data_IF_962848192638
#
_entry.id   IF_962848192638
#
_cell.length_a   1.000
_cell.length_b   1.000
_cell.length_c   1.000
_cell.angle_alpha   90.00
_cell.angle_beta   90.00
_cell.angle_gamma   90.00
#
_symmetry.space_group_name_H-M   'P 1'
#
loop_
_entity.id
_entity.type
_entity.pdbx_description
1 polymer ?
#
# COMPACT_ATOMS: atom_id res chain seq x y z
N UNK A 1 -23.33 -29.63 -66.81
CA UNK A 1 -22.04 -28.55 -66.24
C UNK A 1 -23.21 -27.72 -65.92
N UNK A 2 -22.91 -26.81 -64.55
CA UNK A 2 -21.95 -27.01 -63.44
C UNK A 2 -22.48 -26.72 -62.26
N UNK A 3 -23.05 -27.13 -61.11
CA UNK A 3 -21.88 -27.31 -59.89
C UNK A 3 -21.94 -26.20 -59.28
N UNK A 4 -22.30 -26.39 -57.88
CA UNK A 4 -22.08 -26.04 -56.65
C UNK A 4 -22.14 -24.30 -56.32
N UNK A 5 -22.67 -23.91 -55.60
CA UNK A 5 -22.40 -23.70 -53.91
C UNK A 5 -23.00 -22.92 -53.29
N UNK A 6 -23.96 -23.98 -52.28
CA UNK A 6 -24.07 -22.97 -50.76
C UNK A 6 -23.18 -22.68 -49.94
N UNK A 7 -23.63 -21.29 -49.12
CA UNK A 7 -22.92 -21.04 -47.59
C UNK A 7 -22.83 -19.44 -48.22
N UNK A 8 -23.41 -19.23 -46.87
CA UNK A 8 -23.34 -19.52 -45.32
C UNK A 8 -23.40 -18.18 -44.64
N UNK A 9 -23.92 -17.17 -44.44
CA UNK A 9 -23.67 -15.97 -44.11
C UNK A 9 -23.72 -16.48 -42.57
N UNK A 10 -23.17 -17.24 -41.55
CA UNK A 10 -22.81 -17.45 -40.48
C UNK A 10 -21.62 -17.24 -39.71
N UNK A 11 -21.73 -16.20 -38.62
CA UNK A 11 -20.82 -16.00 -37.50
C UNK A 11 -19.39 -15.07 -37.89
N UNK A 12 -19.67 -13.89 -37.58
CA UNK A 12 -19.02 -12.80 -37.22
C UNK A 12 -19.75 -12.36 -36.08
N UNK A 13 -20.07 -13.04 -35.36
CA UNK A 13 -20.41 -12.14 -33.58
C UNK A 13 -19.05 -12.37 -32.96
N UNK A 14 -17.58 -11.78 -33.42
CA UNK A 14 -16.58 -11.59 -32.92
C UNK A 14 -17.30 -10.25 -31.80
N UNK A 15 -17.76 -10.71 -30.89
CA UNK A 15 -18.06 -10.14 -29.73
C UNK A 15 -16.78 -10.10 -29.17
N UNK A 16 -16.11 -8.23 -29.36
CA UNK A 16 -15.24 -7.94 -28.32
C UNK A 16 -15.72 -8.25 -26.78
N UNK A 17 -15.23 -8.83 -26.48
CA UNK A 17 -14.97 -9.08 -25.06
C UNK A 17 -14.15 -7.88 -24.28
N UNK A 18 -14.63 -6.77 -24.50
CA UNK A 18 -13.96 -5.95 -24.25
C UNK A 18 -14.34 -5.80 -22.52
N UNK A 19 -12.86 -6.84 -22.15
CA UNK A 19 -12.64 -6.87 -20.74
C UNK A 19 -12.68 -5.95 -19.88
N UNK A 20 -13.61 -6.24 -19.07
CA UNK A 20 -14.22 -5.30 -18.16
C UNK A 20 -13.33 -4.66 -17.27
N UNK A 21 -12.41 -3.63 -17.69
CA UNK A 21 -11.67 -3.13 -16.68
C UNK A 21 -12.03 -2.42 -15.11
N UNK A 22 -12.22 -3.73 -14.57
CA UNK A 22 -12.23 -3.51 -13.34
C UNK A 22 -10.95 -2.08 -12.95
N UNK A 23 -11.12 -0.88 -12.94
CA UNK A 23 -10.78 0.17 -11.85
C UNK A 23 -10.89 -0.52 -10.67
N UNK A 24 -9.56 -1.22 -9.89
CA UNK A 24 -9.27 -1.30 -8.53
C UNK A 24 -8.92 -0.20 -8.05
N UNK A 25 -9.69 0.94 -7.22
CA UNK A 25 -9.19 2.07 -6.59
C UNK A 25 -8.83 1.34 -5.05
N UNK A 26 -7.61 1.88 -4.75
CA UNK A 26 -6.88 2.03 -3.62
C UNK A 26 -6.97 3.06 -2.72
N UNK A 27 -8.11 3.39 -1.94
CA UNK A 27 -8.38 4.47 -1.34
C UNK A 27 -8.31 4.62 0.65
N UNK A 28 -7.52 5.32 0.88
CA UNK A 28 -7.05 5.26 2.56
C UNK A 28 -7.17 6.96 2.89
N UNK A 29 -7.29 7.63 2.15
CA UNK A 29 -7.38 9.06 2.58
C UNK A 29 -8.34 9.05 3.60
N UNK A 30 -9.30 8.76 3.92
CA UNK A 30 -10.21 8.74 4.80
C UNK A 30 -9.58 8.14 6.18
N UNK A 31 -8.40 7.52 6.08
CA UNK A 31 -8.16 6.78 7.35
C UNK A 31 -6.74 7.60 7.84
N UNK A 32 -7.16 8.47 8.90
CA UNK A 32 -5.82 9.24 9.70
C UNK A 32 -4.85 8.53 10.61
N UNK A 33 -5.50 7.07 11.15
CA UNK A 33 -4.74 6.74 11.98
C UNK A 33 -3.68 5.94 11.68
N UNK A 34 -2.57 5.98 11.59
CA UNK A 34 -1.50 5.20 11.59
C UNK A 34 -0.97 3.76 12.86
N UNK A 35 -1.36 2.90 12.26
CA UNK A 35 -0.45 2.02 13.25
C UNK A 35 0.89 1.70 13.27
N UNK A 36 0.70 0.94 14.65
CA UNK A 36 2.23 0.16 14.70
C UNK A 36 1.66 -0.66 15.54
N UNK A 37 2.46 -2.24 16.16
CA UNK A 37 2.24 -3.25 17.06
C UNK A 37 3.63 -2.93 18.35
N UNK A 38 4.61 -1.59 17.26
CA UNK A 38 5.62 -1.72 18.32
C UNK A 38 5.74 -0.04 18.58
N UNK A 39 5.92 0.06 19.55
CA UNK A 39 6.36 1.72 19.57
C UNK A 39 8.06 2.06 18.29
N UNK A 40 7.43 3.31 17.92
CA UNK A 40 8.14 3.45 16.72
C UNK A 40 9.31 4.13 16.84
N UNK A 41 10.64 3.46 16.44
CA UNK A 41 11.92 4.03 16.65
C UNK A 41 12.73 4.60 15.29
N UNK A 42 13.49 5.67 15.61
CA UNK A 42 14.38 5.54 14.34
C UNK A 42 15.60 4.64 14.63
N UNK A 43 15.78 4.08 15.39
CA UNK A 43 17.09 2.63 15.41
C UNK A 43 16.36 1.55 14.66
N UNK A 44 15.29 1.33 15.01
CA UNK A 44 15.06 -0.22 14.29
C UNK A 44 13.80 0.04 13.28
N UNK A 45 13.59 -1.43 12.63
CA UNK A 45 12.87 -1.42 11.57
C UNK A 45 11.07 -0.75 11.99
N UNK A 46 10.92 -0.73 11.07
CA UNK A 46 9.23 -0.53 11.49
C UNK A 46 7.92 -0.42 10.23
N UNK A 47 7.45 -1.31 11.21
CA UNK A 47 5.91 -1.91 10.33
C UNK A 47 5.00 -0.98 10.83
N UNK A 48 4.63 -0.11 9.89
CA UNK A 48 2.98 0.73 9.99
C UNK A 48 2.08 0.24 9.15
N UNK A 49 0.86 0.27 8.87
CA UNK A 49 -0.26 0.03 8.70
C UNK A 49 -1.55 0.94 8.68
N UNK A 50 -2.30 0.89 7.75
CA UNK A 50 -3.81 1.57 7.91
C UNK A 50 -4.46 0.67 7.97
N UNK A 51 -5.97 0.26 7.97
CA UNK A 51 -6.93 -0.96 8.11
C UNK A 51 -8.20 0.30 7.36
N UNK A 52 -8.57 -0.13 6.18
CA UNK A 52 -10.27 0.37 5.86
C UNK A 52 -10.90 -1.03 5.51
N UNK A 53 -11.89 -1.32 6.62
CA UNK A 53 -12.67 -2.18 6.95
C UNK A 53 -12.26 -3.84 6.38
N UNK A 54 -12.02 -4.55 5.46
CA UNK A 54 -11.43 -5.41 5.26
C UNK A 54 -10.13 -5.54 4.33
N UNK A 55 -9.71 -4.38 3.92
CA UNK A 55 -8.47 -3.98 3.33
C UNK A 55 -7.42 -3.22 4.11
N UNK A 56 -6.15 -3.62 3.91
CA UNK A 56 -4.87 -3.00 4.51
C UNK A 56 -3.96 -2.28 3.83
N UNK A 57 -3.51 -1.12 4.09
CA UNK A 57 -2.17 -0.95 3.76
C UNK A 57 -0.90 -0.62 4.70
N UNK A 58 0.05 -1.54 4.03
CA UNK A 58 1.27 -2.18 5.00
C UNK A 58 2.24 -1.23 4.21
N UNK A 59 2.92 -0.60 5.49
CA UNK A 59 4.67 0.04 5.15
C UNK A 59 5.72 -0.36 5.70
N UNK A 60 6.59 -1.03 5.02
CA UNK A 60 7.84 -1.35 5.72
C UNK A 60 9.01 -0.35 5.87
N UNK A 61 9.10 0.43 6.96
CA UNK A 61 10.88 1.65 6.78
C UNK A 61 11.95 0.71 7.77
N UNK A 62 13.01 0.96 6.76
CA UNK A 62 14.09 0.46 7.63
C UNK A 62 14.52 1.20 8.50
N UNK A 63 15.31 0.69 9.42
CA UNK A 63 16.42 1.20 10.54
C UNK A 63 16.81 2.61 9.79
N UNK A 64 17.00 3.71 10.35
CA UNK A 64 17.32 4.87 10.54
C UNK A 64 16.86 5.52 8.85
N UNK A 65 15.79 5.47 8.66
CA UNK A 65 14.98 6.01 7.61
C UNK A 65 14.34 7.05 8.45
N UNK A 66 13.50 6.86 9.83
CA UNK A 66 13.02 7.81 10.70
C UNK A 66 14.46 8.52 10.89
N UNK A 67 14.48 9.87 11.48
CA UNK A 67 15.43 10.45 11.84
C UNK A 67 15.26 11.14 13.26
N UNK A 68 15.92 11.21 14.04
CA UNK A 68 15.53 12.12 15.67
C UNK A 68 16.35 13.42 15.22
N UNK A 69 15.97 14.24 13.91
CA UNK A 69 16.36 15.70 13.82
C UNK A 69 15.75 16.11 12.64
N UNK A 70 15.00 17.40 13.09
CA UNK A 70 14.51 18.54 12.01
C UNK A 70 14.55 18.24 10.62
N UNK A 71 14.21 17.58 9.46
CA UNK A 71 14.40 17.54 8.28
C UNK A 71 15.14 19.20 7.43
N UNK A 72 16.33 19.23 7.05
CA UNK A 72 16.46 20.53 6.30
C UNK A 72 16.30 19.91 4.64
N UNK A 73 16.18 19.05 4.45
CA UNK A 73 15.15 18.42 2.89
C UNK A 73 14.64 17.34 3.64
N UNK A 74 13.49 16.55 2.99
CA UNK A 74 13.06 15.41 2.96
C UNK A 74 13.75 14.16 2.91
N UNK A 75 13.84 13.36 3.40
CA UNK A 75 13.86 12.23 3.40
C UNK A 75 13.16 11.06 2.30
N UNK A 76 14.26 10.40 0.94
CA UNK A 76 13.40 9.52 0.17
C UNK A 76 14.04 8.31 0.24
N UNK A 77 12.95 6.88 0.34
CA UNK A 77 13.14 5.49 0.25
C UNK A 77 12.58 4.88 -0.82
N UNK A 78 13.29 4.31 -1.92
CA UNK A 78 12.31 4.03 -2.62
C UNK A 78 11.83 2.54 -2.78
N UNK A 79 10.73 2.50 -3.49
CA UNK A 79 9.92 1.46 -3.32
C UNK A 79 9.76 0.45 -4.75
N UNK A 80 10.39 -1.20 -4.79
CA UNK A 80 10.44 -1.74 -3.46
C UNK A 80 12.12 -1.58 -3.48
N UNK A 81 12.47 -2.18 -2.43
CA UNK A 81 14.09 -1.68 -1.93
C UNK A 81 14.56 -1.84 -0.43
N UNK A 82 14.91 -0.72 -0.23
CA UNK A 82 15.26 -0.56 1.26
C UNK A 82 13.48 -0.27 1.77
N UNK A 83 13.15 0.30 1.73
CA UNK A 83 11.40 0.44 2.19
C UNK A 83 10.53 -0.76 1.09
N UNK A 84 9.15 -0.97 1.84
CA UNK A 84 8.54 -2.26 1.11
C UNK A 84 6.67 -1.19 1.55
N UNK A 85 6.12 -1.56 0.45
CA UNK A 85 4.85 -1.00 0.62
C UNK A 85 3.94 -2.67 0.21
N UNK A 86 2.88 -2.87 0.79
CA UNK A 86 2.05 -3.80 0.49
C UNK A 86 0.73 -3.61 0.63
N UNK A 87 -0.76 -4.32 -0.34
CA UNK A 87 -2.14 -3.95 0.02
C UNK A 87 -2.48 -4.91 0.23
N UNK A 88 -3.06 -5.34 0.87
CA UNK A 88 -3.84 -6.32 1.64
C UNK A 88 -5.23 -6.83 1.73
N UNK A 89 -5.93 -7.49 0.92
CA UNK A 89 -7.43 -7.60 0.57
C UNK A 89 -7.71 -9.27 1.56
N UNK A 90 -9.16 -8.87 2.51
CA UNK A 90 -9.10 -9.62 3.48
C UNK A 90 -10.35 -10.79 3.59
N UNK A 91 -11.05 -11.97 3.93
CA UNK A 91 -12.33 -12.30 3.74
C UNK A 91 -13.22 -11.70 4.59
N UNK A 92 -12.78 -10.47 5.71
CA UNK A 92 -13.78 -10.34 6.63
C UNK A 92 -12.88 -9.16 6.76
N UNK A 93 -13.38 -7.97 7.68
CA UNK A 93 -12.91 -7.02 8.53
C UNK A 93 -11.86 -6.98 9.15
N UNK A 94 -10.67 -6.50 9.43
CA UNK A 94 -9.40 -7.00 10.03
C UNK A 94 -9.40 -5.52 11.15
N UNK A 95 -8.80 -6.18 12.19
CA UNK A 95 -8.26 -5.24 13.19
C UNK A 95 -6.72 -5.05 13.66
N UNK A 96 -6.40 -4.52 14.12
CA UNK A 96 -4.99 -4.04 14.63
C UNK A 96 -4.82 -5.25 15.53
N UNK A 97 -5.36 -6.49 16.09
CA UNK A 97 -5.14 -7.73 16.63
C UNK A 97 -4.46 -8.74 15.22
N UNK A 98 -5.15 -8.40 13.81
CA UNK A 98 -4.56 -9.67 13.29
C UNK A 98 -2.85 -9.44 13.18
N UNK A 99 -2.19 -8.28 13.46
CA UNK A 99 -0.67 -7.75 13.17
C UNK A 99 0.28 -7.94 14.32
N UNK A 100 -1.21 -7.54 15.33
CA UNK A 100 0.05 -7.73 16.36
C UNK A 100 0.16 -8.29 17.63
N UNK A 101 -1.25 -9.17 17.09
CA UNK A 101 -1.45 -10.66 18.67
C UNK A 101 -0.25 -11.57 18.42
N UNK A 102 -0.02 -12.01 19.49
CA UNK A 102 0.92 -13.38 19.20
C UNK A 102 0.63 -14.71 19.80
N UNK A 103 -0.09 -15.93 19.52
CA UNK A 103 -0.10 -15.61 18.07
C UNK A 103 -0.92 -15.17 17.44
N UNK A 104 -0.85 -14.66 15.79
CA UNK A 104 -1.78 -13.92 15.36
C UNK A 104 -3.26 -14.81 15.28
N UNK A 105 -4.41 -13.86 14.66
CA UNK A 105 -5.77 -14.64 14.93
C UNK A 105 -5.76 -15.29 13.40
N UNK A 106 -6.48 -16.81 13.51
CA UNK A 106 -6.65 -17.68 12.16
C UNK A 106 -7.85 -16.63 11.19
N UNK A 107 -8.58 -15.97 11.68
CA UNK A 107 -9.31 -15.00 10.87
C UNK A 107 -9.16 -13.24 11.04
N UNK A 108 -9.48 -12.51 9.79
CA UNK A 108 -9.58 -13.17 8.93
C UNK A 108 -8.08 -13.83 7.97
N UNK A 109 -8.81 -14.55 7.02
CA UNK A 109 -7.59 -14.68 5.90
C UNK A 109 -7.35 -13.80 4.93
N UNK A 110 -5.84 -13.61 4.59
CA UNK A 110 -5.57 -13.11 3.36
C UNK A 110 -5.90 -13.46 1.85
N UNK A 111 -6.80 -12.78 1.33
CA UNK A 111 -7.43 -13.74 -0.10
C UNK A 111 -6.50 -13.09 -1.26
N UNK A 112 -5.77 -11.82 -0.88
CA UNK A 112 -4.67 -11.37 -1.77
C UNK A 112 -3.76 -10.56 -1.57
N UNK A 113 -2.42 -10.64 -1.71
CA UNK A 113 -1.66 -9.38 -1.27
C UNK A 113 -0.46 -9.02 -2.17
N UNK A 114 -0.39 -7.60 -2.82
CA UNK A 114 0.02 -7.21 -3.76
C UNK A 114 1.09 -5.89 -3.26
N UNK A 115 2.15 -6.69 -3.64
CA UNK A 115 3.18 -5.58 -3.58
C UNK A 115 3.94 -4.55 -4.20
N UNK A 116 3.87 -3.41 -3.84
CA UNK A 116 4.14 -2.25 -4.62
C UNK A 116 5.58 -2.38 -5.53
N UNK A 117 5.10 -2.64 -7.26
CA UNK A 117 6.44 -2.55 -7.91
C UNK A 117 7.32 -1.62 -8.09
N UNK A 118 6.89 -0.07 -7.67
CA UNK A 118 7.68 0.95 -7.90
C UNK A 118 7.00 2.20 -7.10
N UNK A 119 7.94 3.22 -7.07
CA UNK A 119 7.43 4.55 -5.77
C UNK A 119 8.47 4.85 -5.20
N UNK A 120 8.11 5.78 -4.32
CA UNK A 120 8.93 5.74 -3.23
C UNK A 120 8.18 6.36 -1.77
N UNK A 121 8.58 6.22 -0.60
CA UNK A 121 8.34 6.62 0.95
C UNK A 121 8.99 8.15 0.93
N UNK A 122 8.78 9.20 1.03
CA UNK A 122 8.73 10.33 1.32
C UNK A 122 8.56 11.06 2.93
N UNK A 123 9.48 11.05 3.46
CA UNK A 123 9.83 11.65 5.00
C UNK A 123 10.41 13.18 4.97
N UNK A 124 9.72 13.64 5.99
CA UNK A 124 9.70 15.20 6.46
C UNK A 124 9.47 14.78 7.66
N UNK A 125 10.40 15.68 8.72
CA UNK A 125 10.64 15.20 10.06
C UNK A 125 10.55 16.87 10.66
N UNK A 126 9.78 16.83 11.76
CA UNK A 126 9.90 18.18 12.90
C UNK A 126 10.08 17.76 13.66
N UNK A 127 10.29 18.83 14.98
CA UNK A 127 11.38 18.41 16.00
C UNK A 127 10.12 19.46 16.97
N UNK A 128 10.17 18.72 18.28
CA UNK A 128 9.65 19.83 19.41
C UNK A 128 10.40 20.79 20.07
N UNK A 129 10.20 21.62 20.48
CA UNK A 129 11.04 23.19 20.85
C UNK A 129 11.82 22.40 22.09
N UNK A 130 11.82 21.36 22.92
CA UNK A 130 12.70 20.71 23.46
C UNK A 130 13.74 19.82 22.78
N UNK A 131 13.32 19.82 21.67
CA UNK A 131 14.16 18.92 20.80
C UNK A 131 14.49 17.01 21.45
N UNK A 132 12.97 16.69 22.41
CA UNK A 132 12.33 15.39 22.61
C UNK A 132 11.98 14.49 21.75
N UNK A 133 10.99 15.13 21.47
CA UNK A 133 10.19 14.80 20.22
C UNK A 133 10.40 15.03 18.81
N UNK A 134 9.89 14.00 18.15
CA UNK A 134 10.40 14.23 16.94
C UNK A 134 8.75 13.13 15.53
N UNK A 135 8.09 14.53 15.11
CA UNK A 135 7.05 14.30 14.44
C UNK A 135 7.20 14.07 12.78
N UNK A 136 7.13 12.89 12.31
CA UNK A 136 7.52 12.30 10.63
C UNK A 136 6.19 12.15 10.12
N UNK A 137 6.02 13.21 9.08
CA UNK A 137 4.93 13.03 8.16
C UNK A 137 5.34 12.31 6.92
N UNK A 138 4.64 11.04 6.83
CA UNK A 138 5.17 9.92 6.22
C UNK A 138 4.21 10.35 4.56
N UNK A 139 5.00 10.18 3.58
CA UNK A 139 4.10 10.76 2.33
C UNK A 139 4.51 9.37 1.21
N UNK A 140 3.66 9.19 0.14
CA UNK A 140 3.86 8.41 -0.59
C UNK A 140 3.64 8.77 -1.88
N UNK A 141 4.86 8.39 -3.00
CA UNK A 141 4.89 9.00 -4.48
C UNK A 141 5.40 8.25 -5.33
N UNK A 142 4.20 8.15 -6.20
CA UNK A 142 4.15 7.12 -7.36
C UNK A 142 3.81 5.75 -7.67
N UNK A 143 3.80 5.32 -6.91
CA UNK A 143 3.30 4.15 -6.10
C UNK A 143 2.17 3.21 -7.50
N UNK A 144 3.26 2.47 -7.49
CA UNK A 144 2.45 0.79 -8.19
C UNK A 144 2.21 -0.36 -8.03
N UNK A 145 0.94 -0.93 -8.11
CA UNK A 145 0.30 -1.95 -8.05
C UNK A 145 0.52 -2.88 -9.02
N UNK A 146 0.76 -4.00 -8.81
CA UNK A 146 0.61 -4.82 -9.86
C UNK A 146 -0.14 -6.14 -9.69
N UNK A 147 -1.60 -6.67 -9.99
CA UNK A 147 -1.88 -7.51 -9.46
C UNK A 147 -1.53 -8.79 -9.88
N UNK A 148 -2.16 -9.94 -10.01
CA UNK A 148 -2.12 -10.93 -10.58
C UNK A 148 -2.21 -11.69 -11.73
N UNK A 149 -3.12 -10.55 -12.68
CA UNK A 149 -3.50 -10.47 -13.63
C UNK A 149 -2.71 -9.90 -14.65
N UNK A 150 -1.46 -9.10 -13.92
CA UNK A 150 -0.81 -7.52 -14.50
C UNK A 150 -1.11 -6.87 -14.80
N UNK A 151 -2.56 -6.44 -14.00
CA UNK A 151 -3.19 -5.09 -14.08
C UNK A 151 -3.01 -4.16 -13.25
N UNK A 152 -2.16 -2.99 -13.51
CA UNK A 152 -1.71 -1.42 -12.99
C UNK A 152 -2.98 -0.94 -12.04
N UNK A 153 -3.06 -1.07 -11.05
CA UNK A 153 -3.53 -0.13 -10.01
C UNK A 153 -3.30 1.29 -10.17
N UNK A 154 -3.89 2.11 -10.46
CA UNK A 154 -3.59 3.18 -11.13
C UNK A 154 -4.42 4.52 -10.29
N UNK A 155 -5.78 4.55 -9.93
CA UNK A 155 -6.48 5.28 -9.12
C UNK A 155 -6.14 4.98 -7.60
N UNK A 156 -4.96 5.07 -6.84
CA UNK A 156 -4.24 5.53 -5.60
C UNK A 156 -4.55 6.98 -4.49
N UNK A 157 -5.56 6.87 -4.04
CA UNK A 157 -6.12 7.99 -3.13
C UNK A 157 -5.44 7.51 -1.35
N UNK A 158 -3.87 7.85 -1.81
CA UNK A 158 -3.30 7.82 -0.74
C UNK A 158 -1.62 8.50 -0.09
N UNK A 159 -1.84 9.81 -0.91
CA UNK A 159 -0.27 10.11 -0.85
C UNK A 159 0.21 10.69 0.48
N UNK A 160 -0.82 10.76 1.21
CA UNK A 160 -0.44 11.37 2.53
C UNK A 160 -0.78 10.20 3.44
N UNK A 161 0.19 9.21 3.49
CA UNK A 161 0.02 8.05 4.83
C UNK A 161 -0.14 8.42 5.92
N UNK A 162 0.36 9.60 6.65
CA UNK A 162 0.22 10.19 7.67
C UNK A 162 1.58 10.38 8.52
N UNK A 163 1.22 10.62 9.60
CA UNK A 163 2.29 11.09 10.84
C UNK A 163 2.77 10.23 12.07
N UNK A 164 4.03 9.59 11.74
CA UNK A 164 4.25 9.18 13.24
C UNK A 164 5.07 10.11 14.20
N UNK A 165 5.11 9.44 15.45
CA UNK A 165 5.93 10.19 16.28
C UNK A 165 7.24 9.02 17.17
N UNK A 166 8.56 9.88 17.43
CA UNK A 166 9.39 8.99 18.05
C UNK A 166 9.71 10.33 19.05
N UNK A 167 10.58 9.48 19.87
CA UNK A 167 11.35 10.18 20.86
C UNK A 167 12.88 9.84 21.17
N UNK A 168 13.45 10.74 21.18
CA UNK A 168 14.90 10.44 22.07
C UNK A 168 14.66 9.98 23.47
N UNK A 169 15.46 8.46 23.44
CA UNK A 169 15.29 8.69 25.43
C UNK A 169 16.21 9.39 26.30
#
# INVERSE_FOLDING_TARGET
MKKYLLIGCSILFFGCNDGDLQIETVDFDSIETVQSCNTISASTENVLFKINGDEALVLTLPSGLLKNEASTTSIESAVPGNSQISYRIFSETVTSAYFCDSPPPLTPTVLEEIEATGGSIIITTTASEDNVTFSHLVQLSGVTFLNENGSRITDLQINEFGTVTTSTE
#
